data_IF_886005823040
#
_entry.id   IF_886005823040
#
_cell.length_a   1.000
_cell.length_b   1.000
_cell.length_c   1.000
_cell.angle_alpha   90.00
_cell.angle_beta   90.00
_cell.angle_gamma   90.00
#
_symmetry.space_group_name_H-M   'P 1'
#
loop_
_entity.id
_entity.type
_entity.pdbx_description
1 polymer ?
#
# COMPACT_ATOMS: atom_id res chain seq x y z
N UNK A 1 11.16 17.12 -10.35
CA UNK A 1 11.47 15.61 -11.46
C UNK A 1 12.50 15.29 -10.57
N UNK A 2 12.68 14.07 -10.30
CA UNK A 2 13.50 13.41 -9.81
C UNK A 2 14.00 12.85 -10.87
N UNK A 3 15.72 13.08 -11.32
CA UNK A 3 16.10 12.71 -12.36
C UNK A 3 16.58 11.03 -12.06
N UNK A 4 16.69 10.24 -13.72
CA UNK A 4 16.84 8.93 -13.82
C UNK A 4 18.30 8.61 -12.89
N UNK A 5 18.12 7.47 -12.02
CA UNK A 5 19.75 6.58 -11.52
C UNK A 5 19.37 5.64 -11.50
N UNK A 6 20.43 4.97 -11.35
CA UNK A 6 20.47 3.70 -11.46
C UNK A 6 20.81 3.37 -9.52
N UNK A 7 21.01 3.82 -9.23
CA UNK A 7 21.38 4.63 -7.43
C UNK A 7 20.18 4.43 -6.81
N UNK A 8 19.15 4.80 -7.00
CA UNK A 8 17.83 4.95 -6.42
C UNK A 8 16.88 4.34 -7.29
N UNK A 9 15.73 4.12 -6.55
CA UNK A 9 14.11 3.82 -6.70
C UNK A 9 13.43 4.18 -6.64
N UNK A 10 11.94 3.89 -6.10
CA UNK A 10 10.60 4.19 -5.27
C UNK A 10 10.97 2.74 -4.30
N UNK A 11 10.30 2.91 -3.40
CA UNK A 11 9.82 2.29 -2.38
C UNK A 11 8.38 2.95 -2.23
N UNK A 12 7.48 1.89 -3.20
CA UNK A 12 5.96 2.44 -3.32
C UNK A 12 5.11 1.66 -1.93
N UNK A 13 4.47 2.69 -1.22
CA UNK A 13 3.36 2.35 0.15
C UNK A 13 2.41 2.95 -0.84
N UNK A 14 1.77 1.98 -0.64
CA UNK A 14 -0.30 2.37 -0.60
C UNK A 14 -0.26 3.35 0.12
N UNK A 15 -0.45 2.82 1.30
CA UNK A 15 -0.85 3.38 2.64
C UNK A 15 -0.53 5.24 2.86
N UNK A 16 1.06 5.25 2.15
CA UNK A 16 1.47 6.95 2.47
C UNK A 16 0.75 7.81 1.48
N UNK A 17 -0.13 6.96 0.37
CA UNK A 17 -0.80 7.32 -0.61
C UNK A 17 -2.07 7.58 -0.18
N UNK A 18 -2.74 6.80 0.74
CA UNK A 18 -4.04 7.06 1.41
C UNK A 18 -4.22 8.18 2.75
N UNK A 19 -2.76 8.17 3.45
CA UNK A 19 -2.72 9.24 4.36
C UNK A 19 -2.39 10.49 4.24
N UNK A 20 -1.97 10.77 2.49
CA UNK A 20 -1.77 11.85 2.25
C UNK A 20 -3.24 12.39 1.21
N UNK A 21 -4.01 11.29 1.46
CA UNK A 21 -5.41 11.66 0.31
C UNK A 21 -5.37 11.15 -0.86
N UNK A 22 -4.39 11.15 -1.37
CA UNK A 22 -4.40 10.77 -2.70
C UNK A 22 -4.81 8.99 -3.24
N UNK A 23 -4.66 8.62 -4.43
CA UNK A 23 -4.88 7.62 -4.94
C UNK A 23 -3.85 6.47 -5.16
N UNK A 24 -3.81 5.70 -3.77
CA UNK A 24 -2.46 4.72 -4.13
C UNK A 24 -2.61 3.72 -5.64
N UNK A 25 -3.20 3.78 -6.74
CA UNK A 25 -3.13 3.28 -7.54
C UNK A 25 -2.69 4.29 -8.63
N UNK A 26 -3.50 5.46 -8.96
CA UNK A 26 -2.91 6.65 -9.29
C UNK A 26 -0.92 7.06 -9.19
N UNK A 27 -0.82 6.80 -8.28
CA UNK A 27 0.64 7.42 -7.56
C UNK A 27 1.31 5.97 -8.23
N UNK A 28 0.54 4.50 -8.22
CA UNK A 28 1.68 3.75 -8.61
C UNK A 28 2.10 3.48 -10.20
N UNK A 29 0.81 3.82 -10.94
CA UNK A 29 0.60 3.97 -12.28
C UNK A 29 1.92 5.13 -12.25
N UNK A 30 2.21 6.15 -11.71
CA UNK A 30 3.04 7.36 -11.87
C UNK A 30 4.29 7.09 -11.88
N UNK A 31 4.77 6.07 -10.78
CA UNK A 31 5.98 5.86 -10.55
C UNK A 31 6.62 4.07 -11.07
N UNK A 32 5.33 3.10 -11.16
CA UNK A 32 5.59 1.87 -11.74
C UNK A 32 7.24 1.51 -12.05
N UNK A 33 7.63 2.16 -13.27
CA UNK A 33 8.72 1.49 -13.94
C UNK A 33 10.13 2.28 -13.27
N UNK A 34 9.88 2.58 -12.20
CA UNK A 34 11.15 3.05 -10.79
C UNK A 34 10.79 2.04 -9.48
N UNK A 35 9.58 1.72 -9.29
CA UNK A 35 9.65 0.31 -8.23
C UNK A 35 10.66 -0.61 -7.68
N UNK A 36 11.63 -0.18 -6.70
CA UNK A 36 11.95 -1.43 -6.60
C UNK A 36 11.69 -1.87 -5.38
N UNK A 37 10.82 -1.75 -4.16
CA UNK A 37 10.76 -2.23 -3.11
C UNK A 37 9.34 -1.93 -3.33
N UNK A 38 8.07 -2.92 -1.93
CA UNK A 38 6.85 -2.27 -1.45
C UNK A 38 7.08 -2.78 -0.14
N UNK A 39 6.28 -1.77 0.34
CA UNK A 39 5.73 -1.77 1.76
C UNK A 39 4.30 -2.47 1.42
N UNK A 40 3.77 -3.58 2.30
CA UNK A 40 2.32 -3.95 2.47
C UNK A 40 2.06 -3.58 3.72
N UNK A 41 0.67 -2.27 3.92
CA UNK A 41 0.10 -2.31 4.85
C UNK A 41 -0.88 -1.63 4.49
N UNK A 42 -2.23 -1.75 5.34
CA UNK A 42 -3.60 -1.26 5.14
C UNK A 42 -3.85 -0.20 5.99
N UNK A 43 -5.06 0.56 5.40
CA UNK A 43 -5.80 1.93 6.57
C UNK A 43 -7.35 1.41 6.37
N UNK A 44 -7.54 1.77 7.77
CA UNK A 44 -8.71 1.55 7.89
C UNK A 44 -9.44 2.87 8.60
N UNK A 45 -10.68 3.32 7.86
CA UNK A 45 -11.30 4.72 8.70
C UNK A 45 -11.78 4.31 9.79
N UNK A 46 -11.66 5.59 10.34
CA UNK A 46 -12.26 5.04 11.80
C UNK A 46 -14.30 5.12 11.83
N UNK A 47 -14.61 4.86 12.63
CA UNK A 47 -16.24 4.75 12.85
C UNK A 47 -16.40 5.90 12.66
N UNK A 48 -17.46 6.31 11.39
CA UNK A 48 -18.06 7.37 11.29
C UNK A 48 -17.40 8.89 10.09
N UNK A 49 -15.99 8.29 10.16
CA UNK A 49 -15.31 9.22 8.88
C UNK A 49 -15.70 8.53 7.81
N UNK A 50 -15.45 9.20 6.80
CA UNK A 50 -15.84 8.95 4.99
C UNK A 50 -14.16 9.48 4.17
N UNK A 51 -13.72 8.75 3.59
CA UNK A 51 -12.75 9.32 2.00
C UNK A 51 -12.92 11.22 1.85
N UNK A 52 -13.80 11.63 1.95
CA UNK A 52 -14.07 12.57 2.02
C UNK A 52 -13.64 13.56 3.06
N UNK A 53 -13.54 13.74 4.75
CA UNK A 53 -12.94 13.85 5.53
C UNK A 53 -11.55 14.10 5.67
N UNK A 54 -11.25 12.63 5.28
CA UNK A 54 -9.70 12.16 4.73
C UNK A 54 -8.44 13.04 3.81
N UNK A 55 -9.50 13.03 2.58
CA UNK A 55 -9.34 14.42 1.63
C UNK A 55 -8.87 15.88 2.21
N UNK A 56 -10.36 16.06 3.00
CA UNK A 56 -10.01 17.31 3.82
C UNK A 56 -9.31 17.80 4.91
N UNK A 57 -8.61 16.39 5.21
CA UNK A 57 -7.66 16.73 6.15
C UNK A 57 -6.19 17.06 5.92
N UNK A 58 -5.52 18.41 6.68
CA UNK A 58 -3.88 17.95 6.44
C UNK A 58 -2.98 16.73 7.02
N UNK A 59 -2.54 16.21 5.59
CA UNK A 59 -1.53 15.48 5.75
C UNK A 59 -1.58 14.99 7.52
N UNK A 60 -0.28 15.13 8.21
CA UNK A 60 -0.27 14.64 9.40
C UNK A 60 -1.30 14.22 10.41
N UNK A 61 -2.94 15.53 10.38
CA UNK A 61 -4.01 14.89 11.03
C UNK A 61 -4.93 14.28 10.56
N UNK A 62 -5.02 13.55 9.53
CA UNK A 62 -5.58 12.91 8.91
C UNK A 62 -5.08 11.49 9.40
N UNK A 63 -3.93 11.15 9.37
CA UNK A 63 -3.02 10.01 9.98
C UNK A 63 -3.64 9.59 11.33
N UNK A 64 -3.18 10.56 12.18
CA UNK A 64 -3.72 9.96 13.76
C UNK A 64 -5.38 9.93 14.11
N UNK A 65 -6.12 10.62 12.61
CA UNK A 65 -7.50 11.03 13.83
C UNK A 65 -8.25 9.91 13.00
N UNK A 66 -8.16 10.09 11.55
CA UNK A 66 -9.62 9.58 10.81
C UNK A 66 -8.95 8.28 10.67
N UNK A 67 -7.59 7.75 10.54
CA UNK A 67 -7.05 6.33 10.28
C UNK A 67 -6.74 5.40 10.88
N UNK A 68 -6.74 3.95 11.21
CA UNK A 68 -6.32 3.06 12.09
C UNK A 68 -5.91 1.85 11.16
N UNK A 69 -4.78 1.43 11.69
CA UNK A 69 -3.82 0.10 10.91
C UNK A 69 -4.80 -1.26 11.39
N UNK A 70 -4.41 -1.75 10.35
CA UNK A 70 -5.38 -3.17 10.71
C UNK A 70 -4.68 -4.61 9.73
N UNK A 71 -5.45 -5.84 9.13
CA UNK A 71 -4.70 -6.67 8.18
C UNK A 71 -4.90 -5.85 6.77
N UNK A 72 -3.75 -6.44 6.48
CA UNK A 72 -3.49 -6.02 4.78
C UNK A 72 -4.44 -6.58 3.83
N UNK A 73 -5.05 -5.87 2.97
CA UNK A 73 -5.84 -6.34 1.94
C UNK A 73 -6.93 -6.38 2.69
N UNK A 74 -7.75 -5.63 3.83
CA UNK A 74 -9.18 -5.82 4.68
C UNK A 74 -9.45 -4.26 4.21
N UNK A 75 -8.41 -3.14 3.83
CA UNK A 75 -9.04 -1.53 4.66
C UNK A 75 -9.13 -1.63 3.17
N UNK A 76 -8.30 -0.18 2.95
CA UNK A 76 -8.71 0.93 1.80
C UNK A 76 -8.00 0.73 0.53
N UNK A 77 -7.14 -0.19 0.60
CA UNK A 77 -5.64 -0.31 -0.35
C UNK A 77 -6.69 -1.49 -1.49
N UNK A 78 -6.78 -1.19 -2.46
CA UNK A 78 -6.97 -1.88 -3.54
C UNK A 78 -5.58 -3.50 -4.14
N UNK A 79 -5.08 -4.32 -3.04
CA UNK A 79 -4.53 -4.88 -3.35
C UNK A 79 -4.58 -5.66 -4.84
N UNK A 80 -5.16 -6.15 -5.36
CA UNK A 80 -5.24 -6.53 -6.27
C UNK A 80 -5.06 -6.25 -7.61
N UNK A 81 -5.79 -4.59 -7.37
CA UNK A 81 -5.13 -4.04 -8.72
C UNK A 81 -3.77 -3.30 -8.43
N UNK A 82 -3.53 -3.34 -7.21
CA UNK A 82 -2.06 -3.27 -7.43
C UNK A 82 -1.21 -4.56 -7.80
N UNK A 83 -1.28 -5.53 -7.31
CA UNK A 83 -0.34 -6.44 -7.75
C UNK A 83 -0.75 -7.01 -9.39
N UNK A 84 -1.80 -6.82 -10.01
CA UNK A 84 -2.44 -7.07 -11.28
C UNK A 84 -1.53 -5.82 -11.45
N UNK A 85 -1.14 -4.75 -11.53
CA UNK A 85 0.25 -3.88 -12.52
C UNK A 85 1.78 -3.87 -12.42
N UNK A 86 1.46 -4.41 -10.83
CA UNK A 86 3.44 -4.72 -10.25
C UNK A 86 3.62 -6.33 -11.21
N UNK A 87 3.03 -6.98 -11.41
CA UNK A 87 2.94 -8.28 -12.38
C UNK A 87 2.98 -7.81 -13.38
N UNK A 88 2.41 -7.07 -14.28
CA UNK A 88 2.52 -7.08 -15.71
C UNK A 88 3.47 -6.09 -15.82
N UNK A 89 4.16 -5.17 -14.85
CA UNK A 89 5.60 -4.17 -15.20
C UNK A 89 6.90 -5.29 -15.05
N UNK A 90 6.66 -6.72 -14.61
CA UNK A 90 7.55 -7.72 -14.26
C UNK A 90 8.14 -7.05 -12.87
N UNK A 91 7.73 -6.60 -12.27
CA UNK A 91 8.33 -6.02 -10.67
C UNK A 91 8.49 -7.98 -10.14
N UNK A 92 9.83 -7.64 -9.64
CA UNK A 92 10.39 -9.23 -8.92
C UNK A 92 11.16 -8.74 -7.46
N UNK A 93 10.60 -6.94 -7.26
CA UNK A 93 11.63 -7.28 -5.86
C UNK A 93 10.69 -7.26 -4.94
N UNK A 94 11.36 -6.86 -3.43
CA UNK A 94 10.66 -7.63 -2.26
C UNK A 94 9.34 -6.66 -1.97
N UNK A 95 8.29 -7.22 -1.19
CA UNK A 95 7.29 -6.79 -0.67
C UNK A 95 7.48 -7.09 0.47
N UNK A 96 7.62 -6.50 1.73
CA UNK A 96 7.82 -6.33 3.06
C UNK A 96 6.56 -5.56 3.88
N UNK A 97 6.22 -6.32 4.78
CA UNK A 97 4.77 -6.41 5.51
C UNK A 97 5.43 -5.15 6.41
N UNK A 98 4.54 -4.06 6.72
CA UNK A 98 4.83 -2.69 7.40
C UNK A 98 3.57 -2.53 7.99
N UNK A 99 3.28 -3.87 8.55
CA UNK A 99 1.94 -4.15 9.69
C UNK A 99 2.24 -5.21 11.06
N UNK A 100 2.44 -4.58 12.03
CA UNK A 100 1.80 -5.42 13.19
C UNK A 100 1.94 -4.44 14.53
N UNK A 101 0.86 -3.52 14.17
CA UNK A 101 0.77 -2.71 15.22
C UNK A 101 -0.29 -2.99 16.18
N UNK A 102 -1.11 -4.08 15.80
CA UNK A 102 -2.43 -5.15 16.57
C UNK A 102 -1.63 -6.37 16.67
N UNK A 103 -0.27 -6.94 16.34
CA UNK A 103 0.24 -7.96 16.85
C UNK A 103 0.19 -9.12 15.96
N UNK A 104 0.84 -10.56 16.47
CA UNK A 104 1.08 -11.29 15.55
C UNK A 104 -0.09 -12.13 15.11
N UNK A 105 -1.36 -11.78 15.27
CA UNK A 105 -2.13 -12.31 14.82
C UNK A 105 -2.77 -12.48 13.17
N UNK A 106 -2.49 -10.25 13.42
CA UNK A 106 -2.82 -9.26 12.30
C UNK A 106 -1.95 -9.63 11.11
N UNK A 107 -0.58 -10.11 11.57
CA UNK A 107 0.63 -10.05 11.13
C UNK A 107 0.53 -11.43 10.14
N UNK A 108 0.22 -12.43 10.78
CA UNK A 108 -0.14 -13.55 10.06
C UNK A 108 -1.29 -13.70 9.17
N UNK A 109 -2.21 -13.25 9.18
CA UNK A 109 -3.42 -12.73 8.17
C UNK A 109 -3.47 -11.76 7.39
N UNK A 110 -1.88 -10.94 7.11
CA UNK A 110 -1.51 -10.22 6.35
C UNK A 110 -0.59 -10.98 5.44
N UNK A 111 -0.08 -11.81 6.12
CA UNK A 111 0.96 -12.90 5.38
C UNK A 111 0.47 -13.56 4.57
N UNK A 112 -0.77 -14.45 5.15
CA UNK A 112 -1.62 -15.43 4.39
C UNK A 112 -2.44 -14.43 2.78
N UNK A 113 -2.48 -13.26 3.11
CA UNK A 113 -3.22 -12.19 2.26
C UNK A 113 -2.39 -12.48 1.29
N UNK A 114 -1.11 -11.69 1.79
CA UNK A 114 -0.43 -11.14 0.70
C UNK A 114 0.78 -12.93 -0.45
N UNK A 115 0.41 -13.96 0.33
CA UNK A 115 0.49 -15.05 0.07
C UNK A 115 -0.35 -15.67 -1.39
N UNK A 116 -1.40 -15.53 -1.42
CA UNK A 116 -2.91 -15.70 -2.04
C UNK A 116 -2.74 -14.58 -3.63
N UNK A 117 -2.13 -13.44 -3.09
CA UNK A 117 -1.74 -12.70 -4.20
C UNK A 117 -0.79 -12.88 -4.87
N UNK A 118 0.14 -13.67 -4.49
CA UNK A 118 1.59 -13.46 -5.26
C UNK A 118 1.26 -14.88 -5.94
N UNK A 119 0.22 -16.33 -5.24
CA UNK A 119 0.13 -17.32 -6.11
C UNK A 119 -0.61 -16.69 -7.21
N UNK A 120 -1.66 -16.06 -7.06
CA UNK A 120 -2.52 -15.66 -7.97
C UNK A 120 -1.99 -14.58 -9.18
N UNK A 121 -0.95 -13.58 -9.33
CA UNK A 121 -0.50 -12.79 -10.10
C UNK A 121 0.95 -13.10 -10.43
N UNK A 122 1.48 -14.17 -9.82
CA UNK A 122 2.88 -14.08 -10.08
C UNK A 122 2.92 -15.61 -10.22
N UNK A 123 2.14 -16.88 -10.82
CA UNK A 123 1.94 -17.92 -11.33
C UNK A 123 3.06 -18.47 -11.95
N UNK A 124 4.05 -19.51 -11.02
CA UNK A 124 5.26 -20.36 -11.17
C UNK A 124 5.15 -20.68 -12.43
#
# INVERSE_FOLDING_TARGET
RIPESKFFGVQYDPSNAVVAGDDPIELLDAVLGRVVSMHASDRYLVPGATLEDLRQAEGSAGYSKLLLHGVTGRGLNNYPAIFERLSRAGYCGWISIEDGMNGMQEMRESLLYLGQMVDRYYPA
#
